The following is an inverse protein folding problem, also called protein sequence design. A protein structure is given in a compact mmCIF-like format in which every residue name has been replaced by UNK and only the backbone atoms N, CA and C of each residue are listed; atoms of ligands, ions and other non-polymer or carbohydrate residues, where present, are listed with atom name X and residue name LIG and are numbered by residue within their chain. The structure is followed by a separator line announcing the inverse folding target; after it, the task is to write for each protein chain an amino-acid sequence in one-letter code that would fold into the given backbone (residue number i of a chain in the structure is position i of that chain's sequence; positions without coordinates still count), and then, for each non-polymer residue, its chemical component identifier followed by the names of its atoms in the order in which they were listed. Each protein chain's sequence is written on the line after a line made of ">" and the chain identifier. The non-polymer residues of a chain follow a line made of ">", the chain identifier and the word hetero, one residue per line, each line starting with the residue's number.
data_IF_302910523596
#
_entry.id   IF_302910523596
#
_cell.length_a   1.000
_cell.length_b   1.000
_cell.length_c   1.000
_cell.angle_alpha   90.00
_cell.angle_beta   90.00
_cell.angle_gamma   90.00
#
_symmetry.space_group_name_H-M   'P 1'
#
loop_
_entity.id
_entity.type
_entity.pdbx_description
1 polymer ?
#
# COMPACT_ATOMS: atom_id res chain seq x y z
N UNK A 1 0.88 3.62 26.65
CA UNK A 1 1.96 4.56 26.16
C UNK A 1 2.01 3.18 24.83
N UNK A 2 1.33 3.42 23.81
CA UNK A 2 1.55 2.74 22.76
C UNK A 2 2.73 2.45 22.30
N UNK A 3 2.73 1.10 21.50
CA UNK A 3 4.12 0.58 21.11
C UNK A 3 4.30 1.25 20.04
N UNK A 4 3.60 2.63 19.19
CA UNK A 4 3.99 2.62 17.98
C UNK A 4 4.04 4.10 18.27
N UNK A 5 4.52 4.56 19.41
CA UNK A 5 3.72 5.78 20.16
C UNK A 5 5.04 6.90 19.59
N UNK A 6 4.98 7.74 18.81
CA UNK A 6 6.01 8.98 17.88
C UNK A 6 6.34 8.22 16.61
N UNK A 7 5.58 7.00 16.52
CA UNK A 7 5.90 6.48 14.69
C UNK A 7 5.01 7.49 13.41
N UNK A 8 5.36 7.23 12.52
CA UNK A 8 5.01 7.72 11.48
C UNK A 8 4.69 6.87 10.49
N UNK A 9 3.67 6.26 9.95
CA UNK A 9 2.97 5.30 9.19
C UNK A 9 2.69 6.20 7.99
N UNK A 10 2.34 5.52 6.72
CA UNK A 10 2.08 5.49 5.97
C UNK A 10 1.42 4.40 5.03
N UNK A 11 0.21 4.42 4.71
CA UNK A 11 -0.99 3.39 4.21
C UNK A 11 -1.11 3.46 2.79
N UNK A 12 -1.06 2.98 1.47
CA UNK A 12 -1.85 2.88 0.54
C UNK A 12 -3.08 2.33 0.37
N UNK A 13 -4.09 2.80 -0.45
CA UNK A 13 -5.12 2.09 -0.44
C UNK A 13 -5.94 1.65 0.44
N UNK A 14 -5.59 3.10 1.50
CA UNK A 14 -6.27 3.32 2.64
C UNK A 14 -7.98 3.79 3.42
N UNK A 15 -8.50 4.34 2.61
CA UNK A 15 -9.74 4.91 2.53
C UNK A 15 -10.55 3.17 2.93
N UNK A 16 -10.62 2.57 2.66
CA UNK A 16 -11.42 0.97 2.73
C UNK A 16 -10.45 -0.20 3.06
N UNK A 17 -11.51 -1.07 3.27
CA UNK A 17 -10.79 -2.53 3.06
C UNK A 17 -9.69 -2.78 4.12
N UNK A 18 -9.19 -3.86 3.55
CA UNK A 18 -7.64 -4.13 4.58
C UNK A 18 -6.97 -2.75 4.73
N UNK A 19 -6.42 -1.92 3.75
CA UNK A 19 -6.05 -0.70 4.15
C UNK A 19 -6.67 -0.08 5.23
N UNK A 20 -8.07 0.18 5.46
CA UNK A 20 -8.11 0.88 6.14
C UNK A 20 -8.28 0.56 7.69
N UNK A 21 -8.10 -0.88 7.87
CA UNK A 21 -8.00 -2.42 9.14
C UNK A 21 -6.59 -1.70 9.63
N UNK A 22 -5.46 -1.46 8.44
CA UNK A 22 -4.37 -1.43 8.72
C UNK A 22 -4.01 -0.33 9.77
N UNK A 23 -4.28 0.95 8.79
CA UNK A 23 -4.43 2.36 9.22
C UNK A 23 -5.20 2.67 10.41
N UNK A 24 -6.23 2.02 10.28
CA UNK A 24 -7.02 1.93 12.13
C UNK A 24 -6.03 1.01 13.51
N UNK A 25 -5.66 0.18 12.62
CA UNK A 25 -4.30 -0.49 13.85
C UNK A 25 -3.46 -0.03 14.38
N UNK A 26 -2.72 0.12 13.03
CA UNK A 26 -1.03 1.48 13.32
C UNK A 26 -1.53 2.75 14.16
N UNK A 27 -2.47 3.20 14.21
CA UNK A 27 -2.91 4.53 14.85
C UNK A 27 -3.56 4.06 16.44
N UNK A 28 -4.11 2.89 16.44
CA UNK A 28 -4.30 2.44 17.96
C UNK A 28 -3.14 1.76 18.95
N UNK A 29 -2.41 1.75 17.73
CA UNK A 29 -0.88 1.30 18.35
C UNK A 29 -0.12 2.81 18.90
N UNK A 30 -1.11 4.05 18.30
CA UNK A 30 0.07 5.09 19.07
C UNK A 30 0.65 6.01 17.52
N UNK A 31 0.94 4.91 16.53
CA UNK A 31 1.47 5.54 15.17
C UNK A 31 0.22 7.56 15.14
N UNK A 32 1.14 8.02 14.28
CA UNK A 32 0.75 8.99 13.33
C UNK A 32 0.80 8.66 11.88
N UNK A 33 -0.75 8.03 11.17
CA UNK A 33 -0.96 7.67 10.36
C UNK A 33 -1.45 8.03 8.83
N UNK A 34 -0.72 8.99 7.82
CA UNK A 34 -0.63 8.62 6.36
C UNK A 34 -2.05 8.12 5.91
N UNK A 35 -3.06 8.32 5.71
CA UNK A 35 -4.12 7.34 4.98
C UNK A 35 -3.93 7.79 3.87
N UNK A 36 -3.52 6.77 2.24
CA UNK A 36 -3.41 7.60 1.06
C UNK A 36 -4.28 6.67 0.39
N UNK A 37 -5.12 7.29 -0.48
CA UNK A 37 -5.94 6.47 -1.17
C UNK A 37 -6.24 7.49 -2.93
N UNK A 38 -6.67 6.80 -3.90
CA UNK A 38 -6.67 7.55 -4.94
C UNK A 38 -7.95 8.44 -4.77
N UNK A 39 -8.91 7.64 -4.06
CA UNK A 39 -10.10 8.47 -3.19
C UNK A 39 -10.74 8.13 -2.57
N UNK A 40 -10.52 9.33 -0.87
CA UNK A 40 -10.53 9.00 0.41
C UNK A 40 -11.87 8.76 0.90
N UNK A 41 -12.83 8.98 -0.40
CA UNK A 41 -14.05 8.30 -0.25
C UNK A 41 -14.67 6.83 -0.88
N UNK A 42 -13.84 6.17 -1.41
CA UNK A 42 -13.79 5.27 -2.13
C UNK A 42 -14.82 3.90 -1.44
N UNK A 43 -14.83 3.60 -0.36
CA UNK A 43 -15.71 3.14 0.64
C UNK A 43 -17.26 2.98 -0.10
N UNK A 44 -17.73 4.30 -0.76
CA UNK A 44 -18.98 5.18 -0.97
C UNK A 44 -19.70 3.78 -2.24
N UNK A 45 -18.60 3.11 -2.66
CA UNK A 45 -18.57 2.69 -4.40
C UNK A 45 -18.91 1.10 -3.29
N UNK A 46 -19.08 0.71 -2.26
CA UNK A 46 -19.20 -0.07 -1.82
C UNK A 46 -20.00 -0.62 -0.64
N UNK A 47 -21.33 -0.93 -0.66
CA UNK A 47 -22.81 -1.13 0.45
C UNK A 47 -21.86 -1.82 1.50
N UNK A 48 -21.40 -2.44 1.48
CA UNK A 48 -20.99 -3.44 3.01
C UNK A 48 -20.33 -2.33 3.29
N UNK A 49 -18.93 -2.15 2.77
CA UNK A 49 -17.71 -0.91 3.52
C UNK A 49 -18.71 0.56 3.94
N UNK A 50 -19.60 1.27 3.76
CA UNK A 50 -20.50 2.13 3.52
C UNK A 50 -21.32 1.77 4.73
N UNK A 51 -22.07 0.83 4.94
CA UNK A 51 -22.41 0.24 6.10
C UNK A 51 -21.19 0.16 7.12
N UNK A 52 -20.16 -0.43 7.40
CA UNK A 52 -19.48 -0.71 8.38
C UNK A 52 -18.51 0.55 8.81
N UNK A 53 -18.25 1.73 8.22
CA UNK A 53 -18.17 2.74 8.49
C UNK A 53 -18.57 3.64 9.93
N UNK A 54 -17.63 3.87 10.83
CA UNK A 54 -18.18 4.49 11.96
C UNK A 54 -18.06 6.35 11.89
N UNK A 55 -16.91 6.84 10.96
CA UNK A 55 -17.28 7.95 10.79
C UNK A 55 -17.59 8.55 9.29
N UNK A 56 -17.02 10.00 8.97
CA UNK A 56 -17.27 10.08 7.20
C UNK A 56 -16.04 9.89 6.93
N UNK A 57 -14.73 9.05 7.25
CA UNK A 57 -13.54 8.82 6.18
C UNK A 57 -12.99 7.80 7.40
N UNK A 58 -11.91 7.07 6.86
CA UNK A 58 -10.97 6.58 8.06
C UNK A 58 -10.12 7.33 8.87
N UNK A 59 -9.83 8.55 7.80
CA UNK A 59 -9.23 9.80 8.88
C UNK A 59 -9.79 10.30 9.90
N UNK A 60 -11.32 10.43 10.33
CA UNK A 60 -12.04 10.73 10.74
C UNK A 60 -12.46 9.81 11.77
N UNK A 61 -12.14 8.31 11.29
CA UNK A 61 -12.22 7.12 12.62
C UNK A 61 -11.09 7.44 13.18
N UNK A 62 -9.96 7.33 13.11
CA UNK A 62 -8.80 7.51 13.43
C UNK A 62 -8.85 8.44 14.72
N UNK A 63 -8.88 10.07 14.27
CA UNK A 63 -8.95 11.36 14.44
C UNK A 63 -10.10 11.07 16.23
N UNK A 64 -11.17 10.61 15.64
CA UNK A 64 -12.69 10.16 16.72
C UNK A 64 -11.99 8.79 17.99
N UNK A 65 -11.25 8.40 17.94
CA UNK A 65 -10.43 7.31 18.61
C UNK A 65 -9.26 7.69 19.20
N UNK A 66 -8.64 9.29 19.17
CA UNK A 66 -7.94 9.51 19.14
C UNK A 66 -6.39 9.88 19.03
N UNK A 67 -6.17 9.26 17.76
CA UNK A 67 -5.10 8.54 17.33
C UNK A 67 -5.00 10.33 16.01
N UNK A 68 -3.77 10.28 15.79
CA UNK A 68 -3.43 11.62 14.21
C UNK A 68 -3.59 10.73 13.03
N UNK A 69 -4.19 11.69 12.56
CA UNK A 69 -3.76 11.11 11.08
C UNK A 69 -4.42 11.76 10.27
N UNK A 70 -3.72 11.90 8.63
CA UNK A 70 -3.88 12.76 7.53
C UNK A 70 -4.18 12.03 6.12
N UNK A 71 -5.14 12.81 5.76
CA UNK A 71 -5.79 12.50 4.13
C UNK A 71 -5.11 12.62 3.08
N UNK A 72 -4.58 11.93 2.32
CA UNK A 72 -4.02 12.16 1.13
C UNK A 72 -4.24 11.39 0.03
N UNK A 73 -4.91 12.06 -0.77
CA UNK A 73 -5.50 11.38 -2.17
C UNK A 73 -4.28 11.64 -3.33
N UNK A 74 -4.11 10.53 -3.84
CA UNK A 74 -2.44 9.89 -4.63
C UNK A 74 -3.03 8.42 -5.49
N UNK A 75 -2.48 8.95 -6.75
CA UNK A 75 -2.61 7.58 -7.55
C UNK A 75 -1.45 6.85 -7.32
N UNK A 76 -1.19 5.88 -6.96
CA UNK A 76 0.25 5.18 -7.02
C UNK A 76 0.88 4.60 -8.07
N UNK A 77 -0.21 4.43 -9.44
CA UNK A 77 0.96 4.41 -11.18
C UNK A 77 1.48 5.93 -11.29
N UNK A 78 1.05 7.18 -10.44
CA UNK A 78 1.85 8.39 -10.44
C UNK A 78 2.77 7.87 -9.59
N UNK A 79 4.45 7.68 -10.35
CA UNK A 79 5.48 8.17 -9.38
C UNK A 79 5.53 9.21 -8.51
N UNK A 80 5.66 10.46 -9.46
CA UNK A 80 5.50 11.81 -9.25
C UNK A 80 4.49 12.30 -7.43
N UNK A 81 3.43 12.01 -8.11
CA UNK A 81 2.26 11.88 -7.29
C UNK A 81 2.80 11.09 -5.41
N UNK A 82 3.29 9.96 -5.86
CA UNK A 82 3.96 9.08 -4.67
C UNK A 82 5.22 9.84 -3.86
N UNK A 83 5.61 10.36 -4.88
CA UNK A 83 6.77 11.06 -4.25
C UNK A 83 6.33 12.32 -3.45
N UNK A 84 5.93 12.77 -3.91
CA UNK A 84 5.31 14.06 -3.36
C UNK A 84 4.12 13.73 -1.89
N UNK A 85 3.64 12.88 -2.15
CA UNK A 85 2.70 12.49 -0.50
C UNK A 85 4.01 11.96 0.90
N UNK A 86 4.70 11.20 -0.26
CA UNK A 86 5.95 10.86 0.70
C UNK A 86 6.91 12.19 1.54
N UNK A 87 6.94 13.29 0.62
CA UNK A 87 7.55 14.75 0.99
C UNK A 87 6.81 15.32 2.03
N UNK A 88 5.02 15.55 1.38
CA UNK A 88 4.09 15.91 2.26
C UNK A 88 4.21 15.42 3.79
N UNK A 89 4.12 13.86 3.79
CA UNK A 89 4.37 13.27 5.38
C UNK A 89 5.60 13.57 6.13
N UNK A 90 6.84 13.96 5.44
CA UNK A 90 7.92 14.42 6.29
C UNK A 90 8.18 15.96 6.25
N UNK A 91 7.30 16.55 5.41
CA UNK A 91 7.13 18.22 6.08
C UNK A 91 6.18 18.08 7.31
N UNK A 92 5.17 17.19 7.41
CA UNK A 92 4.27 17.72 8.18
C UNK A 92 4.91 17.05 10.11
N UNK A 93 5.50 15.61 9.70
CA UNK A 93 5.96 14.76 10.85
C UNK A 93 7.44 14.55 11.23
N UNK A 94 7.91 14.71 10.34
CA UNK A 94 9.57 14.87 10.11
C UNK A 94 10.35 13.45 10.22
N UNK A 95 9.44 12.66 9.59
CA UNK A 95 9.75 10.94 9.48
C UNK A 95 8.76 9.86 9.21
N UNK A 96 9.17 9.01 8.24
CA UNK A 96 8.66 7.95 7.91
C UNK A 96 9.01 6.80 8.51
N UNK A 97 8.41 6.07 9.71
CA UNK A 97 8.72 4.44 10.43
C UNK A 97 8.54 3.64 9.64
N UNK A 98 6.96 3.28 9.21
CA UNK A 98 6.70 2.46 8.64
C UNK A 98 5.51 2.92 7.07
N UNK A 99 6.05 1.73 6.33
CA UNK A 99 5.32 2.07 4.75
C UNK A 99 4.49 0.59 4.84
N UNK A 100 2.82 0.76 4.38
CA UNK A 100 2.51 -0.61 4.02
C UNK A 100 1.88 0.04 3.05
N UNK A 101 2.50 -1.00 1.64
CA UNK A 101 2.20 -0.98 0.37
C UNK A 101 0.82 -1.20 -0.60
N UNK A 102 -0.05 -1.36 -0.04
CA UNK A 102 -1.18 -2.09 0.10
C UNK A 102 -2.20 -1.80 -1.16
N UNK A 103 -2.27 -0.53 -1.64
CA UNK A 103 -2.94 -0.37 -2.64
C UNK A 103 -2.71 -1.53 -3.79
N UNK A 104 -4.13 -1.43 -4.72
CA UNK A 104 -4.04 -2.45 -5.59
C UNK A 104 -5.32 -3.15 -5.37
N UNK A 105 -5.28 -3.99 -6.27
CA UNK A 105 -6.25 -4.94 -6.86
C UNK A 105 -6.60 -5.76 -8.05
N UNK A 106 -7.42 -6.50 -8.21
CA UNK A 106 -7.99 -7.07 -9.77
C UNK A 106 -9.05 -5.87 -10.64
N UNK A 107 -8.58 -6.51 -11.65
CA UNK A 107 -9.56 -5.21 -12.96
C UNK A 107 -10.61 -6.77 -13.79
N UNK A 108 -11.71 -6.52 -13.85
CA UNK A 108 -12.56 -7.62 -14.87
C UNK A 108 -13.10 -8.59 -13.75
N UNK A 109 -13.57 -9.32 -14.84
CA UNK A 109 -14.11 -10.31 -14.67
C UNK A 109 -13.30 -11.87 -14.50
N UNK A 110 -13.25 -12.91 -13.67
CA UNK A 110 -12.88 -13.68 -13.67
C UNK A 110 -12.69 -14.84 -15.46
N UNK A 111 -13.46 -14.57 -16.13
CA UNK A 111 -13.85 -14.87 -17.73
C UNK A 111 -12.74 -14.70 -18.28
N UNK A 112 -12.90 -13.18 -18.23
CA UNK A 112 -12.55 -12.38 -19.36
C UNK A 112 -10.88 -12.06 -19.19
N UNK A 113 -10.66 -12.98 -17.59
CA UNK A 113 -9.05 -12.16 -16.95
C UNK A 113 -7.86 -13.55 -17.45
N UNK A 114 -8.41 -14.87 -17.82
CA UNK A 114 -7.45 -15.87 -18.48
C UNK A 114 -6.39 -15.38 -19.36
N UNK A 115 -4.65 -16.50 -18.71
CA UNK A 115 -3.59 -15.92 -19.02
C UNK A 115 -3.78 -15.70 -20.75
N UNK A 116 -4.29 -17.17 -21.10
CA UNK A 116 -4.69 -17.14 -23.03
C UNK A 116 -5.38 -16.41 -23.58
N UNK A 117 -6.05 -15.17 -22.75
CA UNK A 117 -7.16 -14.12 -24.02
C UNK A 117 -7.07 -12.70 -23.02
N UNK A 118 -5.81 -12.97 -22.45
CA UNK A 118 -5.53 -11.36 -20.91
C UNK A 118 -5.25 -10.14 -22.70
N UNK A 119 -6.40 -9.42 -22.34
CA UNK A 119 -6.27 -8.24 -22.72
C UNK A 119 -4.93 -7.18 -22.19
N UNK A 120 -4.30 -6.76 -23.08
CA UNK A 120 -3.02 -6.14 -22.45
C UNK A 120 -3.20 -4.74 -21.70
N UNK A 121 -4.17 -4.15 -22.30
CA UNK A 121 -4.50 -2.87 -21.71
C UNK A 121 -4.83 -3.03 -19.77
N UNK A 122 -5.93 -4.42 -19.83
CA UNK A 122 -5.75 -4.86 -18.45
C UNK A 122 -5.01 -5.38 -17.71
N UNK A 123 -3.71 -6.14 -18.47
CA UNK A 123 -2.76 -6.46 -18.24
C UNK A 123 -1.67 -5.29 -17.21
N UNK A 124 -1.99 -4.32 -17.96
CA UNK A 124 -0.47 -3.27 -17.81
C UNK A 124 -1.22 -2.27 -17.34
N UNK A 125 -2.59 -2.31 -16.37
CA UNK A 125 -3.36 -1.57 -15.60
C UNK A 125 -2.86 -2.11 -14.60
N UNK A 126 -3.45 -3.25 -14.07
CA UNK A 126 -3.40 -4.05 -12.90
C UNK A 126 -1.66 -3.96 -12.46
N UNK A 127 -0.96 -4.29 -13.53
CA UNK A 127 0.48 -3.93 -12.91
C UNK A 127 1.29 -3.27 -12.28
N UNK A 128 0.69 -1.84 -13.31
CA UNK A 128 0.97 -0.11 -12.83
C UNK A 128 0.49 -0.18 -11.81
N UNK A 129 -1.07 -0.40 -11.20
CA UNK A 129 -1.50 -0.07 -9.75
C UNK A 129 -0.71 -0.87 -8.85
N UNK A 130 -0.49 -2.47 -9.10
CA UNK A 130 -0.21 -3.41 -8.05
C UNK A 130 1.33 -3.28 -7.83
N UNK A 131 2.28 -3.11 -9.09
CA UNK A 131 3.39 -3.64 -9.14
C UNK A 131 4.50 -2.36 -8.84
N UNK A 132 4.20 -0.99 -9.75
CA UNK A 132 4.41 -0.11 -9.94
C UNK A 132 4.36 0.73 -9.08
N UNK A 133 2.91 0.76 -8.55
CA UNK A 133 2.55 1.62 -7.32
C UNK A 133 3.51 1.06 -5.84
N UNK A 134 3.36 -0.27 -5.51
CA UNK A 134 3.99 -0.88 -4.79
C UNK A 134 5.98 -0.72 -4.74
N UNK A 135 6.84 -0.25 -6.03
CA UNK A 135 8.05 -0.29 -6.34
C UNK A 135 8.11 1.45 -6.14
N UNK A 136 7.06 2.12 -6.39
CA UNK A 136 7.21 3.58 -6.14
C UNK A 136 7.21 4.11 -4.79
N UNK A 137 6.18 3.52 -4.17
CA UNK A 137 6.01 3.83 -2.37
C UNK A 137 7.44 2.99 -1.98
N UNK A 138 7.74 2.18 -1.91
CA UNK A 138 9.05 1.57 -1.76
C UNK A 138 10.23 2.34 -2.28
N UNK A 139 10.67 2.90 -2.56
CA UNK A 139 11.44 3.76 -3.67
C UNK A 139 11.46 5.05 -2.73
N UNK A 140 10.14 6.17 -2.60
CA UNK A 140 9.99 6.77 -2.04
C UNK A 140 10.54 6.87 -0.49
N UNK A 141 10.04 5.90 -0.09
CA UNK A 141 10.14 5.77 1.29
C UNK A 141 11.76 5.65 1.94
N UNK A 142 12.52 4.45 1.02
CA UNK A 142 13.69 4.20 1.24
C UNK A 142 14.64 5.13 1.18
N UNK A 143 14.89 6.36 0.83
CA UNK A 143 16.22 7.07 1.60
C UNK A 143 15.93 7.69 2.76
N UNK A 144 14.86 7.99 2.69
CA UNK A 144 14.33 8.58 4.11
C UNK A 144 15.01 7.12 5.50
N UNK A 145 14.60 6.61 4.97
CA UNK A 145 14.40 4.95 6.39
C UNK A 145 15.66 4.90 6.62
N UNK A 146 16.38 4.94 5.28
CA UNK A 146 18.24 4.83 5.29
C UNK A 146 18.93 6.06 5.81
N UNK A 147 18.33 6.89 5.85
CA UNK A 147 18.93 8.25 6.65
C UNK A 147 18.61 8.63 8.22
N UNK A 148 17.47 7.83 8.01
CA UNK A 148 16.56 7.48 9.81
C UNK A 148 17.29 6.22 10.23
N UNK A 149 18.45 5.37 9.72
CA UNK A 149 18.66 4.01 10.03
C UNK A 149 17.59 3.13 10.41
N UNK A 150 16.60 3.87 10.52
CA UNK A 150 15.47 2.76 11.10
C UNK A 150 14.01 2.81 10.02
N UNK A 151 13.14 1.87 10.14
CA UNK A 151 12.46 1.68 9.38
C UNK A 151 11.77 0.54 8.68
N UNK A 152 10.02 0.35 8.69
CA UNK A 152 9.79 -1.15 8.09
C UNK A 152 8.70 -0.94 7.42
N UNK A 153 8.79 -1.37 5.88
CA UNK A 153 8.32 -1.37 4.72
C UNK A 153 7.63 -3.10 4.96
N UNK A 154 6.05 -2.86 4.58
CA UNK A 154 5.43 -4.11 4.24
C UNK A 154 5.02 -3.96 3.05
N UNK A 155 5.00 -5.02 2.08
CA UNK A 155 4.21 -5.28 1.27
C UNK A 155 3.23 -6.38 0.77
N UNK A 156 1.93 -6.10 0.59
CA UNK A 156 0.88 -6.63 0.46
C UNK A 156 0.70 -7.47 -0.95
N UNK A 157 1.06 -8.72 -0.73
CA UNK A 157 0.88 -9.57 -1.90
C UNK A 157 -0.16 -10.67 -1.42
N UNK A 158 -0.77 -11.61 -2.02
CA UNK A 158 -1.76 -12.10 -2.68
C UNK A 158 -1.49 -14.25 -2.35
N UNK A 159 -2.51 -14.86 -2.16
CA UNK A 159 -2.82 -16.33 -1.95
C UNK A 159 -2.61 -16.26 -3.50
N UNK A 160 -3.00 -15.69 -4.43
CA UNK A 160 -3.10 -15.28 -6.23
C UNK A 160 -1.61 -15.17 -6.87
N UNK A 161 -0.59 -14.84 -6.10
CA UNK A 161 0.70 -15.00 -6.13
C UNK A 161 1.41 -15.77 -6.21
N UNK A 162 0.98 -16.74 -5.21
CA UNK A 162 1.36 -18.18 -5.07
C UNK A 162 1.04 -19.41 -5.80
N UNK A 163 -0.41 -19.20 -6.17
CA UNK A 163 -0.84 -20.52 -7.29
C UNK A 163 -2.18 -19.99 -8.05
N UNK A 164 -2.19 -20.18 -9.14
CA UNK A 164 -3.38 -19.78 -10.23
C UNK A 164 -4.55 -20.71 -9.23
N UNK A 165 -5.55 -19.34 -9.50
CA UNK A 165 -7.39 -19.63 -9.20
C UNK A 165 -7.64 -20.69 -9.93
N UNK A 166 -8.53 -21.56 -9.72
CA UNK A 166 -9.27 -23.20 -9.89
C UNK A 166 -9.79 -22.61 -12.19
N UNK A 167 -9.95 -21.56 -12.12
CA UNK A 167 -10.84 -20.76 -13.57
C UNK A 167 -9.61 -20.75 -13.73
N UNK A 168 -8.22 -20.03 -13.80
CA UNK A 168 -7.86 -19.84 -14.28
C UNK A 168 -7.68 -17.98 -14.68
N UNK A 169 -8.90 -17.22 -14.02
CA UNK A 169 -9.03 -15.92 -13.67
C UNK A 169 -8.01 -15.45 -13.42
N UNK A 170 -7.90 -13.90 -13.18
CA UNK A 170 -7.34 -13.16 -12.57
C UNK A 170 -5.54 -13.03 -12.67
N UNK A 171 -5.03 -13.47 -13.57
CA UNK A 171 -3.89 -14.00 -14.23
C UNK A 171 -2.96 -13.12 -14.05
N UNK A 172 -3.26 -11.69 -14.73
CA UNK A 172 -2.53 -10.34 -14.39
C UNK A 172 -2.27 -10.14 -12.77
N UNK A 173 -3.43 -10.44 -12.07
CA UNK A 173 -3.01 -10.11 -10.48
C UNK A 173 -2.35 -10.83 -10.00
N UNK A 174 -2.60 -12.04 -10.21
CA UNK A 174 -1.62 -13.07 -9.92
C UNK A 174 0.05 -13.11 -10.08
N UNK A 175 0.02 -12.56 -11.48
CA UNK A 175 1.23 -12.18 -11.69
C UNK A 175 2.16 -11.11 -10.91
N UNK A 176 1.24 -10.09 -10.69
CA UNK A 176 1.88 -8.46 -10.19
C UNK A 176 2.05 -8.85 -8.99
N UNK A 177 1.30 -9.89 -7.92
CA UNK A 177 0.96 -9.76 -6.46
C UNK A 177 2.63 -11.33 -6.34
N UNK A 178 2.70 -12.35 -7.02
CA UNK A 178 3.89 -13.01 -7.39
C UNK A 178 5.21 -12.20 -7.78
N UNK A 179 5.32 -11.38 -8.47
CA UNK A 179 6.10 -9.97 -8.62
C UNK A 179 6.51 -9.59 -7.45
N UNK A 180 5.77 -8.92 -6.88
CA UNK A 180 5.74 -7.81 -5.22
C UNK A 180 6.54 -8.67 -4.14
N UNK A 181 6.06 -10.25 -4.33
CA UNK A 181 6.50 -11.41 -3.49
C UNK A 181 7.69 -11.42 -3.89
N UNK A 182 8.50 -11.19 -4.62
CA UNK A 182 9.68 -11.70 -5.41
C UNK A 182 10.90 -10.02 -5.35
N UNK A 183 10.14 -8.76 -5.65
CA UNK A 183 10.62 -7.59 -5.12
C UNK A 183 11.30 -7.38 -3.71
N UNK A 184 9.85 -7.88 -2.94
CA UNK A 184 10.41 -7.99 -1.39
C UNK A 184 11.51 -8.12 -0.72
N UNK A 185 11.87 -9.81 -1.63
CA UNK A 185 13.07 -10.34 -1.10
C UNK A 185 14.26 -9.64 -1.56
N UNK A 186 14.74 -8.94 -3.12
CA UNK A 186 15.61 -7.81 -2.79
C UNK A 186 15.38 -6.74 -2.10
N UNK A 187 14.40 -6.37 -2.15
CA UNK A 187 14.19 -4.90 -1.25
C UNK A 187 14.56 -5.45 0.15
N UNK A 188 14.87 -6.57 0.77
CA UNK A 188 15.34 -7.35 2.35
C UNK A 188 16.60 -7.64 1.93
N UNK A 189 17.17 -7.67 0.67
CA UNK A 189 18.56 -8.25 1.03
C UNK A 189 19.74 -7.04 1.17
N UNK A 190 20.40 -7.30 1.99
CA UNK A 190 21.40 -6.78 2.98
C UNK A 190 22.79 -6.94 1.65
N UNK A 191 23.45 -5.95 1.52
CA UNK A 191 24.54 -6.32 0.48
C UNK A 191 25.47 -6.74 0.92
N UNK A 192 26.12 -8.17 0.50
CA UNK A 192 27.23 -8.52 0.87
C UNK A 192 28.35 -7.73 0.62
N UNK A 193 29.01 -7.63 2.07
CA UNK A 193 30.01 -6.80 2.07
C UNK A 193 30.96 -7.95 1.21
N UNK A 194 31.68 -6.38 0.10
CA UNK A 194 32.40 -7.07 -0.93
C UNK A 194 33.55 -7.94 -0.60
N UNK A 195 33.57 -9.17 -0.38
CA UNK A 195 34.96 -10.07 0.01
C UNK A 195 36.36 -9.38 -0.57
N UNK A 196 36.85 -8.63 0.45
CA UNK A 196 38.52 -7.99 -0.20
C UNK A 196 38.73 -9.09 -1.21
N UNK A 197 39.22 -8.86 -2.20
CA UNK A 197 40.07 -9.74 -3.25
C UNK A 197 41.19 -10.20 -2.87
#
# INVERSE_FOLDING_TARGET
>A
MGRLDGAVAIVTGAARGLGRAYAKRLAGLGAKVAVADLNLRSYEEFEAEAKDMTAESTVAEIEVSGGGAMGIEVDVRDRKAVEAMVARVVQEWGRVDVLVANAGGGRGRPMDTKASALDPALLQLVTEMNLFGTVYSCNAVAPIMKQQRSGKIITVSSVAGTGPSVDGGYAHYGAAKAAIAHYTRYLASRPTASRPA
#
